data_IF_614916565699
#
_entry.id   IF_614916565699
#
_cell.length_a   1.000
_cell.length_b   1.000
_cell.length_c   1.000
_cell.angle_alpha   90.00
_cell.angle_beta   90.00
_cell.angle_gamma   90.00
#
_symmetry.space_group_name_H-M   'P 1'
#
loop_
_entity.id
_entity.type
_entity.pdbx_description
1 polymer ?
#
# COMPACT_ATOMS: atom_id res chain seq x y z
N UNK A 1 -12.39 0.34 20.50
CA UNK A 1 -12.79 0.76 19.31
C UNK A 1 -13.74 0.09 18.48
N UNK A 2 -13.04 -1.20 18.24
CA UNK A 2 -13.31 -2.67 17.32
C UNK A 2 -15.32 -2.92 17.45
N UNK A 3 -15.89 -2.74 18.92
CA UNK A 3 -16.99 -2.77 18.50
C UNK A 3 -18.11 -1.95 18.19
N UNK A 4 -17.70 -0.53 18.26
CA UNK A 4 -18.31 0.02 16.77
C UNK A 4 -18.00 -0.02 15.70
N UNK A 5 -17.55 -0.52 15.21
CA UNK A 5 -16.55 -0.62 13.46
C UNK A 5 -17.44 -1.78 13.47
N UNK A 6 -17.41 -2.97 13.79
CA UNK A 6 -17.87 -4.15 13.36
C UNK A 6 -19.70 -4.24 13.38
N UNK A 7 -20.44 -3.44 14.98
CA UNK A 7 -21.80 -3.14 14.41
C UNK A 7 -21.97 -2.19 13.42
N UNK A 8 -21.38 -1.34 13.29
CA UNK A 8 -21.87 -0.46 11.49
C UNK A 8 -21.32 -0.80 10.87
N UNK A 9 -20.52 -2.06 10.34
CA UNK A 9 -19.79 -2.65 9.20
C UNK A 9 -18.92 -1.24 8.44
N UNK A 10 -18.37 -0.50 9.40
CA UNK A 10 -17.17 0.31 8.75
C UNK A 10 -16.50 -0.06 7.45
N UNK A 11 -16.88 0.08 6.31
CA UNK A 11 -16.72 -0.12 5.03
C UNK A 11 -14.83 0.82 4.78
N UNK A 12 -14.50 1.84 5.53
CA UNK A 12 -13.12 2.49 5.95
C UNK A 12 -11.97 1.43 5.74
N UNK A 13 -12.21 0.79 6.30
CA UNK A 13 -11.34 -0.48 6.08
C UNK A 13 -10.71 -0.86 4.76
N UNK A 14 -11.69 -0.41 3.99
CA UNK A 14 -11.02 -0.81 1.72
C UNK A 14 -10.83 0.35 1.91
N UNK A 15 -9.20 0.03 1.01
CA UNK A 15 -8.40 1.33 0.41
C UNK A 15 -9.00 1.67 -0.63
N UNK A 16 -9.43 3.19 -0.77
CA UNK A 16 -10.25 3.80 -1.68
C UNK A 16 -10.19 3.40 -2.96
N UNK A 17 -8.91 3.00 -3.72
CA UNK A 17 -8.25 2.68 -5.15
C UNK A 17 -9.44 1.02 -5.05
N UNK A 18 -9.62 0.26 -4.12
CA UNK A 18 -10.41 -0.70 -4.15
C UNK A 18 -11.60 -0.99 -4.23
N UNK A 19 -12.51 0.14 -3.69
CA UNK A 19 -13.56 -0.14 -3.51
C UNK A 19 -14.75 0.19 -4.76
N UNK A 20 -14.13 0.20 -6.02
CA UNK A 20 -14.63 0.32 -7.43
C UNK A 20 -14.97 -1.29 -7.67
N UNK A 21 -13.77 -1.71 -7.31
CA UNK A 21 -13.18 -3.15 -7.66
C UNK A 21 -13.90 -4.40 -6.99
N UNK A 22 -14.30 -3.75 -5.69
CA UNK A 22 -14.97 -4.81 -4.56
C UNK A 22 -16.85 -4.75 -4.74
N UNK A 23 -16.97 -3.59 -4.90
CA UNK A 23 -18.74 -3.09 -5.19
C UNK A 23 -18.94 -2.14 -6.66
N UNK A 24 -19.37 -2.47 -6.94
CA UNK A 24 -19.68 -1.01 -7.92
C UNK A 24 -20.85 -0.75 -8.45
N UNK A 25 -22.01 -1.76 -8.51
CA UNK A 25 -23.33 -1.84 -8.93
C UNK A 25 -24.77 -2.39 -7.40
N UNK A 26 -23.26 -2.83 -6.50
CA UNK A 26 -24.24 -3.48 -5.25
C UNK A 26 -24.15 -2.28 -4.03
N UNK A 27 -25.51 -2.19 -3.67
CA UNK A 27 -25.47 -0.78 -2.47
C UNK A 27 -24.87 -1.19 -1.35
N UNK A 28 -23.72 -0.14 -1.21
CA UNK A 28 -22.38 -0.46 0.06
C UNK A 28 -22.98 -0.76 1.02
N UNK A 29 -24.35 -0.71 1.85
CA UNK A 29 -24.68 -1.30 2.75
C UNK A 29 -24.82 -3.06 2.76
N UNK A 30 -24.94 -3.61 1.47
CA UNK A 30 -25.47 -5.27 1.32
C UNK A 30 -23.93 -5.65 1.42
N UNK A 31 -22.98 -5.16 0.22
CA UNK A 31 -21.80 -5.19 0.55
C UNK A 31 -21.42 -5.40 2.16
N UNK A 32 -21.19 -4.38 2.62
CA UNK A 32 -20.56 -4.34 4.10
C UNK A 32 -21.40 -5.54 5.08
N UNK A 33 -22.82 -5.74 4.66
CA UNK A 33 -23.59 -6.63 5.50
C UNK A 33 -22.94 -8.11 5.00
N UNK A 34 -22.20 -8.38 3.90
CA UNK A 34 -21.92 -10.17 3.34
C UNK A 34 -20.69 -9.94 3.96
N UNK A 35 -20.38 -10.83 5.17
CA UNK A 35 -19.41 -11.19 5.75
C UNK A 35 -18.15 -12.61 4.97
N UNK A 36 -18.62 -12.66 3.73
CA UNK A 36 -17.96 -13.57 2.80
C UNK A 36 -16.94 -12.49 2.07
N UNK A 37 -17.68 -11.28 1.48
CA UNK A 37 -17.38 -10.53 0.36
C UNK A 37 -16.70 -9.40 1.39
N UNK A 38 -16.90 -9.17 2.87
CA UNK A 38 -16.52 -8.28 3.18
C UNK A 38 -16.40 -8.63 4.71
N UNK A 39 -14.89 -10.01 4.90
CA UNK A 39 -14.64 -10.56 6.06
C UNK A 39 -13.92 -9.30 7.37
N UNK A 40 -14.64 -8.29 7.41
CA UNK A 40 -14.44 -7.19 8.44
C UNK A 40 -13.62 -7.51 9.45
N UNK A 41 -14.33 -8.54 10.36
CA UNK A 41 -13.03 -9.29 11.71
C UNK A 41 -11.74 -9.48 11.53
N UNK A 42 -11.57 -10.13 10.34
CA UNK A 42 -10.36 -10.60 9.92
C UNK A 42 -9.62 -9.40 9.57
N UNK A 43 -10.48 -8.30 8.71
CA UNK A 43 -9.62 -6.96 8.05
C UNK A 43 -9.23 -6.46 9.38
N UNK A 44 -10.04 -6.27 10.32
CA UNK A 44 -9.95 -4.85 11.43
C UNK A 44 -8.76 -6.12 12.46
N UNK A 45 -8.57 -7.29 12.22
CA UNK A 45 -7.32 -7.81 13.59
C UNK A 45 -5.99 -7.25 12.54
N UNK A 46 -5.66 -7.76 11.37
CA UNK A 46 -4.46 -7.54 10.28
C UNK A 46 -4.12 -5.84 10.43
N UNK A 47 -5.47 -4.62 10.42
CA UNK A 47 -5.42 -3.12 10.96
C UNK A 47 -4.93 -2.94 12.00
N UNK A 48 -5.49 -3.88 12.84
CA UNK A 48 -4.81 -3.24 14.41
C UNK A 48 -3.60 -4.04 14.61
N UNK A 49 -3.15 -4.99 14.34
CA UNK A 49 -2.16 -5.53 14.50
C UNK A 49 -0.44 -4.98 13.62
N UNK A 50 -1.21 -4.25 12.35
CA UNK A 50 -0.18 -3.59 10.96
C UNK A 50 0.27 -2.25 11.85
N UNK A 51 -0.77 -1.93 12.99
CA UNK A 51 -0.42 -0.57 13.40
C UNK A 51 0.23 -0.26 14.68
N UNK A 52 0.03 -1.67 15.30
CA UNK A 52 0.61 -1.66 16.88
C UNK A 52 2.34 -1.60 16.69
N UNK A 53 2.96 -0.71 17.70
CA UNK A 53 4.25 -0.25 18.45
C UNK A 53 5.22 -2.12 17.77
N UNK A 54 4.70 -2.88 18.51
CA UNK A 54 5.54 -3.96 18.10
C UNK A 54 5.48 -4.80 17.12
N UNK A 55 6.81 -5.26 16.49
CA UNK A 55 6.18 -6.05 15.09
C UNK A 55 5.65 -7.66 15.27
N UNK A 56 5.00 -7.28 14.57
CA UNK A 56 4.25 -8.55 14.19
C UNK A 56 4.98 -8.92 12.30
N UNK A 57 5.67 -9.92 12.88
CA UNK A 57 6.37 -10.82 11.80
C UNK A 57 5.26 -11.57 11.06
N UNK A 58 4.15 -11.97 12.02
CA UNK A 58 2.88 -13.19 10.85
C UNK A 58 2.36 -12.78 9.96
N UNK A 59 2.23 -11.12 10.01
CA UNK A 59 1.76 -10.66 8.88
C UNK A 59 2.14 -10.53 7.48
N UNK A 60 3.11 -10.80 7.36
CA UNK A 60 3.62 -11.56 5.81
C UNK A 60 2.59 -12.82 5.68
N UNK A 61 2.50 -13.21 6.50
CA UNK A 61 1.66 -14.43 6.12
C UNK A 61 0.18 -14.08 5.28
N UNK A 62 -0.20 -12.68 5.62
CA UNK A 62 -1.37 -12.40 5.24
C UNK A 62 -1.27 -11.40 4.05
N UNK A 63 0.11 -11.91 3.18
CA UNK A 63 0.62 -10.91 1.84
C UNK A 63 -0.21 -11.96 0.33
N UNK A 64 -0.71 -13.18 1.14
CA UNK A 64 -0.89 -14.47 -0.22
C UNK A 64 -2.69 -14.73 0.79
N UNK A 65 -3.20 -13.63 1.50
CA UNK A 65 -4.68 -13.71 1.63
C UNK A 65 -5.81 -13.54 0.49
N UNK A 66 -6.76 -13.91 -0.16
CA UNK A 66 -7.45 -13.90 -1.20
C UNK A 66 -8.08 -12.90 -0.70
N UNK A 67 -8.17 -12.19 0.17
CA UNK A 67 -9.33 -10.62 0.34
C UNK A 67 -8.13 -9.24 0.24
N UNK A 68 -7.99 -8.63 -0.61
CA UNK A 68 -7.60 -7.55 -1.16
C UNK A 68 -6.51 -6.39 -0.03
N UNK A 69 -8.09 -5.63 1.02
CA UNK A 69 -7.85 -5.55 1.70
C UNK A 69 -6.69 -5.73 3.12
N UNK A 70 -6.57 -7.51 3.08
CA UNK A 70 -5.98 -8.21 3.99
C UNK A 70 -4.91 -7.81 3.48
N UNK A 71 -4.26 -8.44 2.17
CA UNK A 71 -3.14 -7.76 1.62
C UNK A 71 -2.53 -6.80 1.95
N UNK A 72 -3.16 -5.66 1.94
CA UNK A 72 -3.31 -4.34 1.71
C UNK A 72 -2.58 -3.72 3.59
N UNK A 73 -3.46 -4.27 4.32
CA UNK A 73 -3.43 -4.35 6.05
C UNK A 73 -2.01 -5.09 6.56
N UNK A 74 -1.58 -5.80 5.83
CA UNK A 74 -0.28 -6.53 5.95
C UNK A 74 1.02 -5.83 5.28
N UNK A 75 1.01 -5.38 4.14
CA UNK A 75 1.53 -4.50 3.38
C UNK A 75 1.74 -3.27 4.13
N UNK A 76 1.28 -2.61 4.58
CA UNK A 76 0.65 -1.46 5.42
C UNK A 76 2.21 -1.33 6.95
N UNK A 77 2.01 -2.82 7.25
CA UNK A 77 2.62 -3.31 8.61
C UNK A 77 4.42 -3.32 8.12
N UNK A 78 4.33 -3.22 6.54
CA UNK A 78 5.98 -3.28 6.17
C UNK A 78 6.33 -1.42 6.19
N UNK A 79 5.43 -0.90 5.89
CA UNK A 79 5.84 0.50 5.61
C UNK A 79 6.08 1.33 7.14
N UNK A 80 5.19 1.15 8.40
CA UNK A 80 4.99 1.54 9.85
C UNK A 80 7.00 1.36 10.22
N UNK A 81 7.22 0.42 9.65
CA UNK A 81 8.53 -0.15 10.24
C UNK A 81 10.28 -0.09 8.86
N UNK A 82 9.81 0.64 7.88
CA UNK A 82 11.16 0.38 7.26
C UNK A 82 11.71 2.00 7.48
N UNK A 83 11.31 2.89 8.79
CA UNK A 83 11.84 3.83 9.50
C UNK A 83 12.94 4.09 10.82
N UNK A 84 12.08 2.67 10.99
CA UNK A 84 12.95 2.01 12.57
C UNK A 84 14.29 1.36 12.59
N UNK A 85 15.18 2.07 12.29
CA UNK A 85 16.71 1.06 12.75
C UNK A 85 16.66 0.52 13.91
N UNK A 86 15.90 -0.33 13.77
CA UNK A 86 16.46 -1.54 14.80
C UNK A 86 17.77 -2.41 14.83
N UNK A 87 18.76 -0.98 15.50
CA UNK A 87 19.49 -2.04 16.59
C UNK A 87 19.21 -2.97 17.26
N UNK A 88 20.27 -4.32 16.52
CA UNK A 88 20.35 -5.37 17.50
C UNK A 88 20.78 -5.38 18.77
N UNK A 89 20.54 -5.57 19.88
CA UNK A 89 21.92 -6.49 20.85
C UNK A 89 22.64 -7.36 20.51
N UNK A 90 23.72 -6.99 20.72
CA UNK A 90 25.02 -8.19 19.99
C UNK A 90 24.31 -9.69 20.75
N UNK A 91 24.67 -10.72 20.09
CA UNK A 91 24.84 -11.97 20.23
C UNK A 91 24.43 -12.48 21.77
N UNK A 92 23.68 -12.49 22.67
CA UNK A 92 23.28 -13.20 23.42
C UNK A 92 22.57 -14.77 23.57
N UNK A 93 23.15 -16.00 22.89
CA UNK A 93 22.09 -16.65 23.28
C UNK A 93 22.23 -17.15 24.35
N UNK A 94 21.79 -17.17 25.31
CA UNK A 94 21.33 -17.58 26.57
C UNK A 94 21.30 -19.00 26.60
N UNK A 95 22.30 -19.94 27.35
CA UNK A 95 21.94 -21.21 26.73
C UNK A 95 20.90 -21.76 27.90
N UNK A 96 20.05 -22.55 27.21
CA UNK A 96 18.83 -23.21 27.62
C UNK A 96 17.58 -22.57 26.70
N UNK A 97 17.84 -22.08 25.89
CA UNK A 97 16.42 -21.57 24.79
C UNK A 97 16.72 -22.81 23.97
N UNK A 98 15.06 -22.95 23.81
CA UNK A 98 14.19 -24.32 22.89
C UNK A 98 14.94 -23.95 21.64
N UNK A 99 15.11 -24.77 20.26
CA UNK A 99 15.38 -24.58 19.28
C UNK A 99 14.77 -24.07 18.49
N UNK A 100 12.98 -23.38 19.06
CA UNK A 100 12.15 -22.76 18.06
C UNK A 100 12.36 -21.55 18.57
N UNK A 101 12.90 -20.84 19.37
CA UNK A 101 13.25 -19.44 19.73
C UNK A 101 13.77 -18.90 18.90
N UNK A 102 15.10 -19.35 18.82
CA UNK A 102 16.54 -19.02 17.74
C UNK A 102 15.67 -19.08 15.88
N UNK A 103 14.88 -20.08 16.04
CA UNK A 103 14.21 -19.95 14.47
C UNK A 103 13.13 -18.61 14.14
N UNK A 104 12.49 -18.28 15.59
CA UNK A 104 11.59 -17.44 15.56
C UNK A 104 12.11 -15.83 15.45
N UNK A 105 13.07 -15.83 16.18
CA UNK A 105 14.69 -14.59 16.05
C UNK A 105 15.02 -14.53 14.61
N UNK A 106 15.64 -15.43 14.07
CA UNK A 106 15.93 -15.96 13.13
C UNK A 106 15.79 -15.67 11.74
N UNK A 107 14.20 -15.94 11.71
CA UNK A 107 12.72 -14.96 10.99
C UNK A 107 12.50 -13.70 11.21
N UNK A 108 12.51 -13.41 12.39
CA UNK A 108 12.61 -12.20 12.72
C UNK A 108 13.25 -11.31 11.65
N UNK A 109 14.82 -11.86 12.52
CA UNK A 109 16.23 -10.91 11.83
C UNK A 109 16.16 -10.73 9.99
N UNK A 110 15.50 -12.03 9.49
CA UNK A 110 15.36 -12.23 7.72
C UNK A 110 14.30 -11.48 6.94
N UNK A 111 13.20 -10.88 7.94
CA UNK A 111 12.13 -10.21 7.55
C UNK A 111 12.30 -8.69 7.90
N UNK A 112 13.41 -8.83 8.81
CA UNK A 112 14.18 -7.44 8.53
C UNK A 112 15.24 -6.35 7.89
N UNK A 113 15.55 -7.48 7.17
CA UNK A 113 16.60 -7.82 6.01
C UNK A 113 15.92 -6.56 4.84
N UNK A 114 16.21 -5.27 4.81
CA UNK A 114 15.66 -5.01 3.71
C UNK A 114 15.83 -4.89 2.25
N UNK A 115 16.72 -6.15 2.00
CA UNK A 115 16.68 -6.73 0.60
C UNK A 115 15.41 -7.64 0.20
N UNK A 116 14.60 -8.52 1.73
CA UNK A 116 14.02 -9.16 1.59
C UNK A 116 12.69 -7.87 1.55
N UNK A 117 12.34 -6.88 2.27
CA UNK A 117 11.44 -6.38 2.35
C UNK A 117 11.22 -5.47 0.77
N UNK A 118 12.28 -5.17 0.38
CA UNK A 118 12.31 -4.95 -0.76
C UNK A 118 11.53 -5.68 -2.67
N UNK A 119 11.97 -6.93 -2.17
CA UNK A 119 11.85 -8.44 -2.61
C UNK A 119 10.21 -8.65 -2.98
N UNK A 120 9.69 -8.36 -1.96
CA UNK A 120 8.29 -8.65 -1.51
C UNK A 120 7.22 -7.26 -1.76
N UNK A 121 7.75 -6.69 -2.26
CA UNK A 121 7.76 -4.60 -2.62
C UNK A 121 7.52 -5.32 -3.67
N UNK A 122 8.85 -5.53 -4.66
CA UNK A 122 8.98 -5.61 -6.48
C UNK A 122 7.84 -6.70 -6.53
N UNK A 123 7.44 -7.65 -5.53
CA UNK A 123 6.52 -8.71 -6.16
C UNK A 123 5.03 -8.17 -5.96
N UNK A 124 4.89 -7.04 -4.98
CA UNK A 124 3.28 -6.28 -4.64
C UNK A 124 3.07 -5.47 -6.31
N UNK A 125 3.80 -4.97 -6.78
CA UNK A 125 3.81 -4.63 -8.48
C UNK A 125 2.54 -4.85 -8.88
N UNK A 126 2.60 -6.36 -8.83
CA UNK A 126 2.08 -7.39 -10.45
C UNK A 126 0.32 -8.00 -9.50
N UNK A 127 0.00 -7.28 -8.13
CA UNK A 127 -1.22 -7.93 -7.28
C UNK A 127 -2.24 -7.28 -7.99
N UNK A 128 -3.26 -8.10 -7.57
CA UNK A 128 -4.97 -7.49 -8.61
C UNK A 128 -5.29 -6.30 -7.66
N UNK A 129 -4.89 -5.90 -7.03
CA UNK A 129 -5.40 -4.76 -5.71
C UNK A 129 -4.94 -3.68 -6.17
N UNK A 130 -5.30 -2.77 -6.89
CA UNK A 130 -4.74 -1.25 -7.02
C UNK A 130 -3.94 -1.18 -5.78
N UNK A 131 -4.90 -1.08 -4.76
CA UNK A 131 -3.91 -0.55 -3.55
C UNK A 131 -2.81 -0.86 -3.18
N UNK A 132 -3.28 -2.48 -3.28
CA UNK A 132 -1.29 -3.00 -2.75
C UNK A 132 -0.47 -2.66 -4.03
N UNK A 133 -0.66 -2.13 -5.37
CA UNK A 133 0.20 -2.10 -6.05
C UNK A 133 0.62 -0.68 -6.04
N UNK A 134 -0.01 0.62 -5.75
CA UNK A 134 0.34 1.87 -5.16
C UNK A 134 0.96 1.39 -4.07
N UNK A 135 0.97 1.02 -2.78
CA UNK A 135 1.62 1.00 -1.55
C UNK A 135 2.49 0.71 -1.89
N UNK A 136 3.25 -0.37 -2.81
CA UNK A 136 4.10 -1.08 -2.70
C UNK A 136 4.70 -0.52 -3.86
N UNK A 137 4.54 0.30 -4.92
CA UNK A 137 5.26 1.06 -5.59
C UNK A 137 5.67 2.22 -5.32
N UNK A 138 4.82 3.33 -3.98
CA UNK A 138 5.45 4.02 -3.44
C UNK A 138 6.64 3.61 -2.38
N UNK A 139 6.40 2.71 -1.93
CA UNK A 139 7.56 2.34 -0.87
C UNK A 139 9.08 1.72 -1.91
N UNK A 140 8.48 1.35 -2.71
CA UNK A 140 9.46 0.73 -3.77
C UNK A 140 10.82 1.75 -4.45
N UNK A 141 9.53 3.27 -4.72
CA UNK A 141 10.36 3.81 -5.42
C UNK A 141 10.92 4.46 -4.11
N UNK A 142 10.74 4.55 -3.07
CA UNK A 142 11.40 5.43 -2.26
C UNK A 142 12.87 4.30 -1.96
N UNK A 143 12.65 3.22 -1.11
CA UNK A 143 13.92 2.63 -0.23
C UNK A 143 14.17 1.44 -1.91
N UNK A 144 13.81 1.17 -3.03
CA UNK A 144 14.61 0.39 -3.86
C UNK A 144 15.94 0.81 -4.54
N UNK A 145 16.54 -0.37 -4.93
CA UNK A 145 17.56 -0.44 -6.10
C UNK A 145 16.93 0.68 -7.33
N UNK A 146 18.28 1.31 -7.78
CA UNK A 146 17.79 2.16 -9.26
C UNK A 146 16.65 1.30 -10.00
N UNK A 147 17.19 0.09 -10.29
CA UNK A 147 15.83 -1.20 -11.03
C UNK A 147 14.77 -0.88 -10.70
N UNK A 148 14.38 -1.09 -9.52
CA UNK A 148 13.06 -1.55 -8.49
C UNK A 148 12.72 -0.26 -8.30
N UNK A 149 13.01 1.50 -8.16
CA UNK A 149 12.59 2.49 -8.51
C UNK A 149 12.17 2.72 -9.64
N UNK A 150 12.92 2.46 -11.09
CA UNK A 150 12.56 2.46 -12.12
C UNK A 150 10.86 2.04 -12.54
N UNK A 151 10.95 0.54 -11.80
CA UNK A 151 9.50 -0.20 -12.08
C UNK A 151 8.78 0.20 -11.26
N UNK A 152 9.07 1.08 -10.30
CA UNK A 152 7.89 1.71 -9.30
C UNK A 152 7.30 2.47 -9.57
N UNK A 153 7.73 3.70 -10.12
CA UNK A 153 7.99 4.72 -10.73
C UNK A 153 6.92 4.88 -12.13
N UNK A 154 7.28 3.53 -12.80
CA UNK A 154 6.84 3.15 -14.06
C UNK A 154 5.20 2.71 -13.37
N UNK A 155 4.57 2.15 -12.49
CA UNK A 155 3.45 1.50 -12.11
C UNK A 155 3.04 2.33 -11.57
N UNK A 156 2.84 3.62 -10.77
CA UNK A 156 2.79 4.52 -10.29
C UNK A 156 1.99 5.31 -11.62
N UNK A 157 2.88 5.49 -12.24
CA UNK A 157 2.37 6.51 -14.08
C UNK A 157 1.04 5.63 -14.48
N UNK A 158 1.07 4.64 -14.76
CA UNK A 158 0.37 3.52 -15.27
C UNK A 158 -1.22 3.79 -14.89
N UNK A 159 -1.11 3.62 -13.50
CA UNK A 159 -2.30 3.61 -12.83
C UNK A 159 -2.73 5.13 -12.39
N UNK A 160 -2.20 6.08 -12.46
CA UNK A 160 -2.38 7.60 -12.46
C UNK A 160 -3.33 8.14 -13.83
N UNK A 161 -3.32 7.18 -14.67
CA UNK A 161 -4.10 6.79 -16.06
C UNK A 161 -5.62 7.13 -16.07
N UNK A 162 -6.28 8.33 -15.86
CA UNK A 162 -7.49 8.58 -15.34
C UNK A 162 -8.55 8.00 -16.80
N UNK A 163 -7.40 7.73 -18.25
CA UNK A 163 -8.06 6.83 -19.41
C UNK A 163 -8.19 5.78 -19.62
N UNK A 164 -7.46 4.81 -18.23
CA UNK A 164 -7.17 3.41 -18.27
C UNK A 164 -7.94 3.22 -16.77
N UNK A 165 -7.57 3.47 -15.68
CA UNK A 165 -8.51 3.68 -14.27
C UNK A 165 -9.20 4.29 -13.98
N UNK A 166 -9.95 3.90 -12.75
CA UNK A 166 -10.97 4.81 -12.27
C UNK A 166 -10.47 6.26 -11.58
N UNK A 167 -10.87 7.16 -11.58
CA UNK A 167 -10.68 8.24 -11.05
C UNK A 167 -9.65 8.18 -9.39
N UNK A 168 -10.72 7.59 -8.52
CA UNK A 168 -9.91 6.85 -6.95
C UNK A 168 -8.73 6.30 -7.16
N UNK A 169 -8.54 5.53 -7.94
CA UNK A 169 -7.24 4.55 -8.19
C UNK A 169 -6.11 5.72 -9.33
N UNK A 170 -6.54 6.55 -9.80
CA UNK A 170 -5.73 7.24 -10.83
C UNK A 170 -4.76 8.68 -9.54
N UNK A 171 -5.93 8.78 -8.85
CA UNK A 171 -5.99 10.18 -7.55
C UNK A 171 -4.93 9.66 -6.92
N UNK A 172 -5.41 8.34 -6.39
CA UNK A 172 -4.32 7.52 -5.20
C UNK A 172 -2.79 7.41 -5.78
N UNK A 173 -3.05 6.76 -7.00
CA UNK A 173 -1.52 7.03 -7.57
C UNK A 173 -0.88 8.39 -8.07
N UNK A 174 -1.34 9.41 -8.12
CA UNK A 174 -1.01 10.95 -8.31
C UNK A 174 -0.43 11.28 -6.52
N UNK A 175 -1.28 11.24 -5.77
CA UNK A 175 -0.51 11.34 -4.12
C UNK A 175 0.56 10.81 -3.75
N UNK A 176 0.62 9.40 -4.52
CA UNK A 176 2.05 8.35 -3.93
C UNK A 176 3.05 9.20 -4.99
N UNK A 177 3.11 9.79 -5.97
CA UNK A 177 3.94 10.57 -6.77
C UNK A 177 4.38 11.83 -6.57
N UNK A 178 3.10 12.86 -5.58
CA UNK A 178 3.44 13.54 -5.10
C UNK A 178 4.12 13.59 -3.93
N UNK A 179 4.06 12.49 -2.74
CA UNK A 179 4.83 12.60 -1.42
C UNK A 179 5.84 12.17 -1.59
N UNK A 180 6.36 11.66 -2.83
CA UNK A 180 7.61 10.81 -3.65
C UNK A 180 8.83 12.32 -3.83
N UNK A 181 8.18 13.55 -4.24
CA UNK A 181 8.76 14.46 -4.33
C UNK A 181 9.87 13.97 -5.68
N UNK A 182 10.99 14.83 -5.43
CA UNK A 182 11.84 14.51 -6.59
C UNK A 182 12.37 13.21 -6.56
N UNK A 183 12.14 12.18 -6.20
CA UNK A 183 12.31 10.64 -6.40
C UNK A 183 10.80 10.19 -7.78
N UNK A 184 10.37 11.34 -7.83
CA UNK A 184 9.41 11.03 -8.97
C UNK A 184 9.90 11.95 -10.40
N UNK A 185 10.82 12.45 -10.23
CA UNK A 185 11.37 13.79 -11.88
C UNK A 185 11.91 12.72 -13.08
N UNK A 186 12.31 11.22 -12.51
CA UNK A 186 12.56 10.52 -14.10
C UNK A 186 10.82 10.25 -14.59
N UNK A 187 9.81 10.98 -13.98
CA UNK A 187 8.46 10.31 -14.59
C UNK A 187 8.15 11.81 -14.67
N UNK A 188 8.50 12.59 -14.39
CA UNK A 188 7.81 13.87 -14.62
C UNK A 188 6.73 14.57 -16.02
N UNK A 189 8.04 14.63 -16.89
CA UNK A 189 6.86 14.79 -17.96
C UNK A 189 5.74 13.59 -18.35
N UNK A 190 6.30 12.48 -18.04
CA UNK A 190 5.04 11.47 -18.53
C UNK A 190 3.64 11.85 -17.59
N UNK A 191 4.24 12.39 -16.05
CA UNK A 191 3.14 12.30 -15.64
C UNK A 191 2.29 14.05 -16.03
N UNK A 192 2.84 15.13 -16.03
CA UNK A 192 2.15 16.14 -16.74
C UNK A 192 1.61 15.76 -18.61
N UNK A 193 1.91 14.87 -18.87
CA UNK A 193 1.41 14.56 -20.37
C UNK A 193 0.31 13.54 -19.87
N UNK A 194 -0.35 12.79 -18.80
CA UNK A 194 -1.56 12.10 -18.13
C UNK A 194 -2.69 12.93 -18.50
N UNK A 195 -4.05 12.30 -19.35
CA UNK A 195 -5.25 12.44 -19.58
C UNK A 195 -5.33 13.27 -17.69
N UNK A 196 -6.75 14.37 -18.26
CA UNK A 196 -7.15 14.92 -17.17
C UNK A 196 -8.81 14.69 -17.12
N UNK A 197 -9.39 14.16 -17.83
CA UNK A 197 -10.35 13.46 -18.86
C UNK A 197 -10.63 12.06 -19.17
N UNK A 198 -11.89 11.26 -18.87
CA UNK A 198 -11.96 9.90 -19.42
C UNK A 198 -12.93 9.79 -19.32
N UNK A 199 -13.93 8.78 -19.75
CA UNK A 199 -15.38 8.02 -19.38
C UNK A 199 -15.81 7.80 -17.79
N UNK A 200 -14.87 7.43 -17.40
CA UNK A 200 -14.71 6.98 -15.59
C UNK A 200 -14.64 9.08 -15.06
N UNK A 201 -14.44 9.89 -15.46
CA UNK A 201 -14.21 11.00 -14.55
C UNK A 201 -15.44 11.74 -14.56
N UNK A 202 -16.56 11.91 -12.90
CA UNK A 202 -17.11 12.77 -12.84
C UNK A 202 -16.42 14.45 -13.04
N UNK A 203 -17.31 15.30 -13.67
CA UNK A 203 -16.69 16.55 -13.75
C UNK A 203 -16.04 17.52 -13.18
N UNK A 204 -16.60 17.35 -12.01
CA UNK A 204 -16.09 16.91 -10.01
C UNK A 204 -14.47 17.22 -9.79
N UNK A 205 -14.14 16.11 -10.56
CA UNK A 205 -13.16 15.04 -9.95
C UNK A 205 -11.72 15.66 -10.77
N UNK A 206 -12.54 16.17 -12.16
CA UNK A 206 -11.00 16.69 -13.25
C UNK A 206 -10.57 17.83 -12.92
N UNK A 207 -11.12 19.00 -11.88
CA UNK A 207 -10.45 20.23 -11.33
C UNK A 207 -9.65 19.21 -10.37
N UNK A 208 -9.65 18.39 -9.29
CA UNK A 208 -8.65 17.95 -8.55
C UNK A 208 -7.76 17.42 -9.33
N UNK A 209 -7.81 16.42 -10.52
CA UNK A 209 -6.82 15.67 -10.83
C UNK A 209 -5.45 16.90 -11.77
N UNK A 210 -6.41 17.88 -12.14
CA UNK A 210 -5.50 18.88 -12.64
C UNK A 210 -5.04 19.93 -11.38
N UNK A 211 -5.38 20.10 -10.36
CA UNK A 211 -4.47 20.99 -9.58
C UNK A 211 -3.20 19.97 -8.82
N UNK A 212 -3.97 18.66 -9.01
CA UNK A 212 -2.64 17.75 -8.19
C UNK A 212 -1.45 17.06 -9.07
N UNK A 213 -1.55 17.17 -10.40
CA UNK A 213 -0.61 17.46 -11.34
C UNK A 213 0.26 18.34 -11.59
N UNK A 214 -0.40 19.96 -10.74
CA UNK A 214 0.37 20.51 -11.05
C UNK A 214 0.93 20.73 -9.90
N UNK A 215 0.08 20.50 -8.45
CA UNK A 215 1.35 20.33 -7.63
C UNK A 215 2.13 19.49 -7.98
N UNK A 216 2.86 18.27 -8.40
CA UNK A 216 3.57 17.15 -8.50
C UNK A 216 4.61 17.93 -9.41
N UNK A 217 4.50 18.74 -10.23
CA UNK A 217 5.17 19.77 -11.05
C UNK A 217 5.83 20.53 -10.43
N UNK A 218 5.53 21.02 -9.51
CA UNK A 218 6.17 22.38 -8.83
C UNK A 218 6.93 21.69 -7.83
N UNK A 219 6.77 20.66 -7.07
CA UNK A 219 7.61 19.37 -6.24
C UNK A 219 8.39 19.19 -6.69
N UNK A 220 8.56 18.83 -8.00
CA UNK A 220 9.63 17.93 -9.10
C UNK A 220 10.52 19.09 -9.23
N UNK A 221 10.43 20.40 -9.01
CA UNK A 221 11.38 21.68 -9.47
C UNK A 221 12.32 22.33 -8.67
N UNK A 222 11.86 22.69 -7.25
CA UNK A 222 11.86 23.31 -5.81
C UNK A 222 13.06 22.24 -5.25
N UNK A 223 14.64 23.15 -5.09
CA UNK A 223 15.79 22.79 -4.57
C UNK A 223 15.62 21.78 -3.06
#
# INVERSE_FOLDING_TARGET
>A
MKRIQLETRDVGFIPEPDMRMLYDEEILREFALDNEKYPLELILDVAERATREEPDVELLNELDNAHPAVRYWALMSILTRTTANVEFPPEELAEGQEPNSAFKLYSRKRILDPNVKLNILEAMLDDESTAVRIASAELLAEYGSVRQQARALNALLELSNVGEYHVQVATSALNAIDHLGKLAAPIGTEVEALPVKGDNVPGRNRKYVIDLKAAIAKNLETP
#
